data_IF_186063908806
#
_entry.id   IF_186063908806
#
_cell.length_a   1.000
_cell.length_b   1.000
_cell.length_c   1.000
_cell.angle_alpha   90.00
_cell.angle_beta   90.00
_cell.angle_gamma   90.00
#
_symmetry.space_group_name_H-M   'P 1'
#
loop_
_entity.id
_entity.type
_entity.pdbx_description
1 polymer ?
#
# COMPACT_ATOMS: atom_id res chain seq x y z
N UNK A 1 -26.33 -3.72 -8.12
CA UNK A 1 -25.81 -2.51 -7.24
C UNK A 1 -24.57 -2.67 -8.35
N UNK A 2 -24.37 -0.67 -8.69
CA UNK A 2 -24.17 -0.25 -9.92
C UNK A 2 -22.78 0.52 -9.52
N UNK A 3 -21.43 0.29 -8.98
CA UNK A 3 -20.60 0.81 -8.25
C UNK A 3 -19.44 1.68 -8.96
N UNK A 4 -19.39 3.11 -8.71
CA UNK A 4 -17.99 3.77 -9.49
C UNK A 4 -17.14 3.71 -8.47
N UNK A 5 -15.65 2.92 -8.69
CA UNK A 5 -14.31 3.39 -7.67
C UNK A 5 -13.61 4.23 -8.28
N UNK A 6 -13.24 5.32 -8.33
CA UNK A 6 -12.83 6.49 -8.90
C UNK A 6 -11.45 6.50 -7.80
N UNK A 7 -10.32 6.98 -9.35
CA UNK A 7 -8.71 6.99 -8.87
C UNK A 7 -8.31 5.06 -9.03
N UNK A 8 -7.52 4.86 -10.02
CA UNK A 8 -6.80 3.19 -10.43
C UNK A 8 -5.48 3.17 -9.82
N UNK A 9 -5.10 3.65 -8.62
CA UNK A 9 -4.05 3.53 -7.51
C UNK A 9 -4.67 2.34 -7.40
N UNK A 10 -2.93 1.54 -6.64
CA UNK A 10 -3.12 0.23 -6.14
C UNK A 10 -4.40 -0.13 -5.21
N UNK A 11 -4.70 1.09 -4.66
CA UNK A 11 -5.86 0.89 -3.49
C UNK A 11 -7.60 0.69 -4.12
N UNK A 12 -7.46 1.75 -5.19
CA UNK A 12 -8.91 1.34 -6.19
C UNK A 12 -9.06 0.19 -7.31
N UNK A 13 -7.31 -0.20 -7.82
CA UNK A 13 -7.87 -1.36 -8.37
C UNK A 13 -7.90 -2.76 -7.41
N UNK A 14 -7.49 -2.76 -6.30
CA UNK A 14 -8.19 -4.04 -5.60
C UNK A 14 -9.17 -3.97 -4.48
N UNK A 15 -10.02 -2.53 -4.75
CA UNK A 15 -10.85 -2.30 -4.21
C UNK A 15 -12.39 -3.22 -5.36
N UNK A 16 -11.41 -2.27 -6.48
CA UNK A 16 -12.78 -2.85 -7.62
C UNK A 16 -12.54 -4.45 -8.23
N UNK A 17 -11.36 -5.01 -8.29
CA UNK A 17 -11.24 -6.71 -7.91
C UNK A 17 -11.91 -6.93 -7.05
N UNK A 18 -12.18 -6.62 -6.04
CA UNK A 18 -12.72 -7.61 -5.01
C UNK A 18 -14.38 -7.64 -5.09
N UNK A 19 -14.51 -6.55 -5.25
CA UNK A 19 -16.26 -6.10 -5.48
C UNK A 19 -16.36 -6.66 -6.37
N UNK A 20 -15.83 -7.07 -7.85
CA UNK A 20 -16.19 -7.43 -9.02
C UNK A 20 -16.61 -8.98 -8.62
N UNK A 21 -15.13 -9.29 -7.80
CA UNK A 21 -15.08 -10.99 -7.13
C UNK A 21 -16.13 -11.61 -6.12
N UNK A 22 -17.25 -10.14 -5.86
CA UNK A 22 -18.76 -10.44 -4.48
C UNK A 22 -19.70 -10.39 -5.73
N UNK A 23 -19.50 -10.33 -6.81
CA UNK A 23 -20.50 -9.64 -8.11
C UNK A 23 -21.72 -8.65 -8.47
N UNK A 24 -20.62 -7.58 -7.84
CA UNK A 24 -20.98 -6.10 -7.79
C UNK A 24 -20.73 -5.99 -9.48
N UNK A 25 -21.90 -5.02 -9.97
CA UNK A 25 -21.32 -4.36 -11.15
C UNK A 25 -20.11 -3.19 -11.16
N UNK A 26 -19.30 -2.80 -11.14
CA UNK A 26 -18.41 -2.32 -10.75
C UNK A 26 -17.48 -1.25 -12.45
N UNK A 27 -17.75 -0.13 -12.21
CA UNK A 27 -16.62 1.01 -13.23
C UNK A 27 -15.82 1.46 -12.20
N UNK A 28 -14.38 1.10 -12.68
CA UNK A 28 -13.49 1.86 -12.28
C UNK A 28 -12.35 2.70 -13.44
N UNK A 29 -12.74 4.07 -12.48
CA UNK A 29 -12.45 5.12 -13.55
C UNK A 29 -11.52 5.93 -12.64
N UNK A 30 -10.44 6.32 -14.25
CA UNK A 30 -9.37 6.62 -13.42
C UNK A 30 -9.03 7.93 -14.73
N UNK A 31 -8.64 9.29 -14.26
CA UNK A 31 -8.32 10.52 -15.32
C UNK A 31 -7.51 9.87 -15.85
N UNK A 32 -5.83 9.56 -15.80
CA UNK A 32 -4.54 9.06 -16.43
C UNK A 32 -5.02 7.90 -17.69
N UNK A 33 -3.66 7.81 -18.49
CA UNK A 33 -4.11 7.13 -19.65
C UNK A 33 -3.71 5.59 -19.03
N UNK A 34 -3.63 5.29 -18.06
CA UNK A 34 -3.40 4.02 -17.54
C UNK A 34 -3.34 4.09 -15.88
N UNK A 35 -3.56 2.74 -15.40
CA UNK A 35 -3.56 2.51 -13.96
C UNK A 35 -1.95 2.56 -13.34
N UNK A 36 -2.19 2.98 -11.82
CA UNK A 36 -1.52 2.66 -11.07
C UNK A 36 -0.21 3.57 -11.91
N UNK A 37 -0.02 4.79 -12.34
CA UNK A 37 1.17 5.77 -12.10
C UNK A 37 1.62 6.52 -11.20
N UNK A 38 0.96 6.71 -10.29
CA UNK A 38 1.58 7.53 -9.22
C UNK A 38 2.11 7.43 -8.75
N UNK A 39 1.30 6.43 -7.26
CA UNK A 39 1.54 5.62 -5.86
C UNK A 39 2.24 4.40 -6.41
N UNK A 40 3.08 4.03 -7.15
CA UNK A 40 3.78 2.62 -7.28
C UNK A 40 4.98 3.01 -6.48
N UNK A 41 5.24 4.19 -7.16
CA UNK A 41 6.99 4.51 -7.23
C UNK A 41 7.51 4.93 -6.29
N UNK A 42 6.32 5.12 -5.11
CA UNK A 42 7.05 5.52 -3.57
C UNK A 42 7.43 5.03 -2.80
N UNK A 43 7.17 3.72 -2.75
CA UNK A 43 7.56 2.38 -1.32
C UNK A 43 7.67 1.19 -2.07
N UNK A 44 9.14 0.32 -2.53
CA UNK A 44 9.13 -0.69 -2.92
C UNK A 44 9.30 -1.88 -2.16
N UNK A 45 8.79 -1.49 -0.87
CA UNK A 45 8.91 -2.95 0.02
C UNK A 45 7.13 -3.73 0.79
N UNK A 46 7.12 -5.05 0.98
CA UNK A 46 6.47 -5.32 1.33
C UNK A 46 5.98 -4.88 2.76
N UNK A 47 6.08 -3.87 3.98
CA UNK A 47 6.19 -3.64 4.81
C UNK A 47 5.37 -4.62 5.82
N UNK A 48 6.61 -5.35 6.56
CA UNK A 48 5.90 -6.08 8.26
C UNK A 48 6.14 -5.87 9.08
N UNK A 49 5.77 -4.64 9.26
CA UNK A 49 5.89 -3.92 10.66
C UNK A 49 6.92 -3.27 11.34
N UNK A 50 8.79 -3.99 11.17
CA UNK A 50 9.16 -3.25 11.51
C UNK A 50 9.72 -1.72 11.93
N UNK A 51 9.36 -0.91 10.89
CA UNK A 51 9.27 0.48 11.20
C UNK A 51 8.20 0.83 12.34
N UNK A 52 7.54 0.14 12.53
CA UNK A 52 6.08 0.75 13.62
C UNK A 52 6.39 -0.05 15.15
N UNK A 53 8.08 0.70 15.67
CA UNK A 53 8.29 0.04 16.32
C UNK A 53 7.85 0.86 18.36
N UNK A 54 7.46 1.86 17.84
CA UNK A 54 6.77 2.71 18.57
C UNK A 54 4.78 2.55 18.37
N UNK A 55 4.34 1.65 17.41
CA UNK A 55 2.71 1.32 17.62
C UNK A 55 2.93 -0.03 17.21
N UNK A 56 2.67 -0.94 18.48
CA UNK A 56 2.50 -2.04 18.26
C UNK A 56 1.00 -2.60 17.38
N UNK A 57 -0.11 -1.80 17.43
CA UNK A 57 -1.02 -1.83 16.98
C UNK A 57 -1.04 -2.21 15.19
N UNK A 58 -0.36 -1.15 14.68
CA UNK A 58 0.07 -0.79 13.21
C UNK A 58 1.49 -2.08 12.93
N UNK A 59 1.99 -2.01 13.74
CA UNK A 59 2.89 -3.39 13.65
C UNK A 59 2.37 -4.57 13.44
N UNK A 60 1.49 -4.87 14.22
CA UNK A 60 0.71 -6.42 14.05
C UNK A 60 -0.15 -5.94 12.97
N UNK A 61 -1.02 -5.26 12.44
CA UNK A 61 -2.03 -5.07 11.22
C UNK A 61 -0.51 -4.92 10.15
N UNK A 62 0.26 -4.56 10.24
CA UNK A 62 1.31 -4.52 8.73
C UNK A 62 1.89 -6.14 8.59
N UNK A 63 2.37 -6.92 9.62
CA UNK A 63 2.82 -8.05 9.46
C UNK A 63 1.72 -9.15 8.87
N UNK A 64 0.47 -8.77 9.56
CA UNK A 64 -0.66 -9.26 9.01
C UNK A 64 -0.72 -9.06 7.13
N UNK A 65 -1.12 -7.83 6.92
CA UNK A 65 -1.85 -7.09 6.19
C UNK A 65 -0.60 -7.36 4.94
N UNK A 66 0.68 -7.73 5.40
CA UNK A 66 2.03 -8.13 4.14
C UNK A 66 1.76 -9.74 3.51
N UNK A 67 1.11 -10.67 4.46
CA UNK A 67 0.73 -11.53 4.32
C UNK A 67 0.13 -11.78 3.19
N UNK A 68 -0.91 -11.33 3.40
CA UNK A 68 -1.83 -11.32 2.20
C UNK A 68 -1.87 -10.28 0.98
N UNK A 69 -0.87 -9.46 1.45
CA UNK A 69 -0.27 -8.54 -0.25
C UNK A 69 0.81 -9.41 -0.84
N UNK A 70 1.06 -10.35 -0.32
CA UNK A 70 2.06 -11.30 -0.91
C UNK A 70 1.44 -12.82 -1.29
N UNK A 71 -0.27 -13.00 -1.11
CA UNK A 71 -0.76 -13.89 -1.41
C UNK A 71 -1.22 -13.21 -2.79
N UNK A 72 -1.47 -12.20 -2.77
CA UNK A 72 -2.10 -11.43 -3.33
C UNK A 72 -2.24 -11.16 -4.87
N UNK A 73 -0.79 -10.86 -4.25
CA UNK A 73 0.28 -10.60 -5.82
C UNK A 73 1.56 -10.59 -5.72
N UNK A 74 1.60 -12.01 -6.19
CA UNK A 74 2.99 -13.00 -5.80
C UNK A 74 3.98 -12.65 -6.88
N UNK A 75 3.22 -12.27 -7.91
CA UNK A 75 4.17 -12.24 -9.51
C UNK A 75 5.24 -10.47 -9.52
N UNK A 76 4.62 -9.97 -8.26
CA UNK A 76 5.26 -8.43 -8.23
C UNK A 76 6.38 -8.53 -7.12
N UNK A 77 6.52 -10.15 -6.53
CA UNK A 77 7.82 -10.02 -5.81
C UNK A 77 9.00 -9.99 -6.19
N UNK A 78 9.95 -9.36 -4.95
CA UNK A 78 11.28 -10.01 -5.47
C UNK A 78 11.90 -10.08 -4.38
N UNK A 79 13.17 -11.07 -4.33
CA UNK A 79 13.45 -10.91 -2.94
C UNK A 79 14.86 -10.04 -3.38
N UNK A 80 15.56 -9.85 -2.66
CA UNK A 80 16.89 -8.66 -2.65
C UNK A 80 17.56 -8.94 -1.38
N UNK A 81 18.96 -8.48 -1.89
CA UNK A 81 20.01 -8.33 -0.48
C UNK A 81 18.72 -7.81 0.77
N UNK A 82 20.01 -7.93 1.42
CA UNK A 82 19.08 -7.59 2.97
C UNK A 82 18.08 -6.11 3.42
N UNK A 83 17.17 -6.09 4.26
CA UNK A 83 16.85 -5.33 4.81
C UNK A 83 17.35 -4.83 6.50
N UNK A 84 17.89 -3.46 6.76
CA UNK A 84 18.18 -3.08 7.71
C UNK A 84 17.33 -2.23 8.44
N UNK A 85 16.92 -1.84 9.66
CA UNK A 85 16.69 -1.42 10.50
C UNK A 85 17.54 -1.04 11.70
N UNK A 86 17.18 0.36 11.81
CA UNK A 86 18.84 1.12 12.56
C UNK A 86 17.99 2.11 13.87
N UNK A 87 17.82 2.21 15.03
CA UNK A 87 17.94 2.92 16.51
C UNK A 87 18.81 3.41 16.32
N UNK A 88 18.69 4.79 16.27
CA UNK A 88 19.43 6.02 16.24
C UNK A 88 20.01 6.19 17.92
N UNK A 89 21.29 6.13 17.88
CA UNK A 89 21.33 6.75 19.65
C UNK A 89 20.81 7.70 20.06
N UNK A 90 21.16 8.90 19.45
CA UNK A 90 20.52 10.04 20.20
C UNK A 90 19.63 10.57 18.94
N UNK A 91 18.56 11.02 19.11
CA UNK A 91 17.04 11.40 18.73
C UNK A 91 16.17 10.73 18.42
N UNK A 92 16.10 9.38 18.52
CA UNK A 92 15.29 8.44 18.98
C UNK A 92 14.42 9.09 19.91
N UNK A 93 12.79 8.34 18.99
CA UNK A 93 12.24 8.28 20.70
C UNK A 93 11.63 7.24 20.98
N UNK A 94 12.62 5.70 20.59
CA UNK A 94 12.31 4.53 21.16
C UNK A 94 13.87 4.06 21.50
N UNK A 95 14.12 3.50 22.27
CA UNK A 95 15.53 2.66 22.67
C UNK A 95 15.89 1.56 22.20
N UNK A 96 17.01 1.71 21.16
CA UNK A 96 17.26 -0.03 20.84
C UNK A 96 16.86 -1.36 21.69
N UNK A 97 16.62 -1.17 23.36
CA UNK A 97 16.46 -2.00 23.90
C UNK A 97 14.42 -2.36 23.98
N UNK A 98 14.19 -1.20 24.10
CA UNK A 98 12.72 -0.85 24.00
C UNK A 98 11.86 -2.12 22.52
N UNK A 99 12.64 -1.24 21.39
CA UNK A 99 12.58 -1.69 20.06
C UNK A 99 12.50 -3.18 19.84
N UNK A 100 13.67 -3.66 20.50
CA UNK A 100 13.77 -5.32 20.46
C UNK A 100 12.70 -5.91 21.25
N UNK A 101 12.47 -5.05 22.49
CA UNK A 101 11.61 -5.68 23.72
C UNK A 101 10.32 -5.84 22.90
N UNK A 102 10.24 -4.65 22.02
CA UNK A 102 8.76 -5.11 20.90
C UNK A 102 8.56 -6.14 20.05
N UNK A 103 9.74 -6.21 19.64
CA UNK A 103 9.36 -7.31 18.52
C UNK A 103 9.82 -8.76 18.95
N UNK A 104 10.39 -8.95 19.97
CA UNK A 104 10.36 -10.06 20.60
C UNK A 104 8.84 -10.68 21.10
N UNK A 105 8.33 -9.68 22.34
CA UNK A 105 6.75 -9.66 22.38
C UNK A 105 5.73 -10.19 21.30
N UNK A 106 6.25 -9.23 20.26
CA UNK A 106 4.98 -10.02 18.82
C UNK A 106 6.03 -10.70 18.13
N UNK A 107 7.02 -11.72 18.06
CA UNK A 107 7.26 -12.90 17.48
C UNK A 107 7.97 -12.41 16.08
N UNK A 108 8.54 -11.34 15.96
CA UNK A 108 8.81 -10.76 14.50
C UNK A 108 10.31 -11.30 14.41
N UNK A 109 10.51 -11.67 13.61
CA UNK A 109 12.28 -12.41 13.36
C UNK A 109 13.11 -11.55 13.21
N UNK A 110 14.07 -11.16 13.35
CA UNK A 110 15.44 -10.20 13.34
C UNK A 110 16.85 -10.99 13.74
N UNK A 111 17.39 -10.95 12.67
CA UNK A 111 18.82 -11.01 13.34
C UNK A 111 19.66 -9.50 13.87
N UNK A 112 20.08 -9.22 15.04
CA UNK A 112 21.15 -8.38 15.21
C UNK A 112 22.65 -8.20 14.28
N UNK A 113 22.56 -7.16 14.09
CA UNK A 113 24.16 -6.85 13.03
C UNK A 113 24.63 -5.45 13.47
N UNK A 114 26.03 -5.32 12.52
CA UNK A 114 26.24 -4.00 12.38
C UNK A 114 25.97 -3.65 10.71
N UNK A 115 25.73 -3.07 10.19
CA UNK A 115 25.44 -1.92 8.91
C UNK A 115 26.39 -1.33 8.06
N UNK A 116 27.16 -2.01 6.90
CA UNK A 116 28.38 -1.47 6.92
C UNK A 116 28.08 -0.51 6.20
N UNK A 117 28.76 0.73 5.96
CA UNK A 117 28.39 2.25 5.93
C UNK A 117 27.74 3.10 6.90
N UNK A 118 27.38 2.34 7.86
CA UNK A 118 27.12 3.40 8.94
C UNK A 118 27.61 3.44 10.30
N UNK A 119 28.55 4.59 10.27
CA UNK A 119 29.12 4.72 11.46
C UNK A 119 28.38 3.99 13.11
N UNK A 120 28.94 3.42 13.40
CA UNK A 120 28.36 2.18 14.68
C UNK A 120 28.30 3.49 15.77
N UNK A 121 29.38 4.38 15.98
CA UNK A 121 28.75 5.54 17.19
C UNK A 121 27.19 6.45 17.05
N UNK A 122 26.79 6.02 16.56
CA UNK A 122 25.19 7.04 16.23
C UNK A 122 24.52 5.86 16.00
N UNK A 123 25.14 4.59 16.46
CA UNK A 123 24.06 3.37 16.56
C UNK A 123 23.48 2.54 17.70
N UNK A 124 22.44 2.92 18.46
CA UNK A 124 22.05 1.96 19.56
C UNK A 124 22.03 0.63 19.09
N UNK A 125 21.47 0.45 18.30
CA UNK A 125 20.44 -1.13 17.60
C UNK A 125 20.53 -1.19 16.26
N UNK A 126 21.35 -2.33 15.55
CA UNK A 126 20.57 -2.24 14.25
C UNK A 126 20.27 -3.72 13.82
N UNK A 127 19.17 -4.19 13.03
CA UNK A 127 19.12 -5.20 13.08
C UNK A 127 18.96 -5.73 11.26
N UNK A 128 18.54 -6.89 11.26
CA UNK A 128 18.90 -7.41 9.75
C UNK A 128 17.12 -8.31 10.04
N UNK A 129 16.48 -7.57 8.85
CA UNK A 129 15.01 -8.52 8.54
C UNK A 129 15.29 -9.34 7.47
N UNK A 130 14.22 -10.17 7.10
CA UNK A 130 13.18 -10.80 5.85
C UNK A 130 12.48 -10.29 5.46
N UNK A 131 12.70 -9.26 5.06
CA UNK A 131 11.15 -8.43 3.90
C UNK A 131 11.40 -8.70 2.22
N UNK A 132 10.27 -8.80 1.64
CA UNK A 132 10.39 -8.73 0.74
C UNK A 132 10.03 -7.22 0.02
N UNK A 133 10.68 -6.73 -1.01
CA UNK A 133 10.21 -6.01 -1.88
C UNK A 133 9.39 -6.43 -3.39
N UNK A 134 8.46 -4.93 -3.82
CA UNK A 134 8.00 -5.49 -4.94
C UNK A 134 8.64 -4.77 -5.93
N UNK A 135 8.36 -5.35 -7.40
CA UNK A 135 8.64 -4.22 -8.41
C UNK A 135 7.51 -3.59 -8.80
N UNK A 136 7.25 -2.13 -8.87
CA UNK A 136 6.32 -1.81 -9.29
C UNK A 136 5.49 -1.94 -10.91
N UNK A 137 6.58 -1.97 -11.57
CA UNK A 137 6.15 -2.45 -13.23
C UNK A 137 5.54 -3.15 -13.66
N UNK A 138 6.15 -4.75 -12.37
CA UNK A 138 5.48 -5.95 -12.06
C UNK A 138 4.44 -6.10 -11.50
N UNK A 139 4.21 -5.42 -10.29
CA UNK A 139 2.99 -5.12 -9.91
C UNK A 139 1.54 -4.37 -10.54
N UNK A 140 1.60 -3.25 -11.17
CA UNK A 140 0.90 -2.62 -12.20
C UNK A 140 0.49 -3.95 -13.59
N UNK A 141 1.62 -4.86 -14.26
CA UNK A 141 1.14 -5.56 -15.22
C UNK A 141 0.32 -6.80 -14.34
N UNK A 142 0.44 -7.36 -13.33
CA UNK A 142 -0.06 -7.98 -12.52
C UNK A 142 -1.79 -7.74 -12.12
N UNK A 143 -1.71 -6.45 -11.50
CA UNK A 143 -2.59 -6.13 -11.72
C UNK A 143 -3.53 -5.37 -12.87
N UNK A 144 -3.03 -5.71 -14.23
CA UNK A 144 -3.55 -5.40 -15.57
C UNK A 144 -4.13 -6.51 -15.75
N UNK A 145 -3.40 -7.75 -15.67
CA UNK A 145 -3.81 -8.84 -15.99
C UNK A 145 -5.16 -9.25 -15.15
N UNK A 146 -5.20 -9.53 -13.83
CA UNK A 146 -6.01 -9.41 -13.69
C UNK A 146 -7.30 -8.87 -13.65
N UNK A 147 -7.44 -7.48 -13.48
CA UNK A 147 -8.60 -6.13 -14.34
C UNK A 147 -8.84 -6.53 -15.33
N UNK A 148 -8.10 -7.21 -16.56
CA UNK A 148 -8.67 -7.73 -17.77
C UNK A 148 -9.12 -9.08 -17.78
N UNK A 149 -9.25 -10.01 -16.80
CA UNK A 149 -10.00 -10.94 -16.27
C UNK A 149 -10.75 -11.11 -16.02
N UNK A 150 -11.14 -10.30 -14.76
CA UNK A 150 -12.77 -9.44 -13.87
C UNK A 150 -13.27 -8.67 -15.29
N UNK A 151 -14.75 -8.70 -14.39
CA UNK A 151 -15.87 -8.11 -14.98
C UNK A 151 -15.92 -6.93 -14.39
N UNK A 152 -14.61 -6.02 -14.31
CA UNK A 152 -14.29 -4.89 -13.95
C UNK A 152 -14.49 -4.39 -15.35
N UNK A 153 -15.27 -2.90 -15.49
CA UNK A 153 -15.28 -2.14 -16.32
C UNK A 153 -14.11 -1.17 -16.35
N UNK A 154 -13.18 -1.00 -16.75
CA UNK A 154 -11.59 -0.06 -16.63
C UNK A 154 -12.39 1.61 -17.52
N UNK A 155 -12.24 2.61 -16.92
CA UNK A 155 -12.92 3.81 -17.94
C UNK A 155 -11.18 4.21 -17.21
N UNK A 156 -10.35 4.90 -18.73
CA UNK A 156 -9.32 5.26 -18.56
C UNK A 156 -9.42 7.12 -18.98
N UNK A 157 -8.34 7.85 -19.33
CA UNK A 157 -9.09 9.10 -19.49
C UNK A 157 -9.96 9.86 -18.98
N UNK A 158 -10.51 9.75 -17.87
CA UNK A 158 -11.82 10.13 -17.81
C UNK A 158 -11.94 11.29 -16.38
N UNK A 159 -12.15 12.56 -16.63
CA UNK A 159 -11.94 13.10 -15.33
C UNK A 159 -13.41 13.40 -14.69
N UNK A 160 -13.55 13.07 -13.71
CA UNK A 160 -14.65 12.80 -12.11
C UNK A 160 -15.96 14.00 -12.61
N UNK A 161 -15.49 14.97 -13.18
CA UNK A 161 -16.31 16.21 -13.97
C UNK A 161 -17.44 15.90 -15.07
N UNK A 162 -17.15 15.00 -15.66
CA UNK A 162 -17.63 14.08 -16.87
C UNK A 162 -18.46 13.35 -16.99
N UNK A 163 -18.78 12.89 -15.83
CA UNK A 163 -19.23 11.23 -15.08
C UNK A 163 -20.79 11.81 -14.79
N UNK A 164 -21.80 11.27 -15.40
CA UNK A 164 -22.99 10.58 -14.74
C UNK A 164 -23.32 10.09 -13.01
N UNK A 165 -22.40 10.44 -12.40
CA UNK A 165 -22.58 10.18 -11.05
C UNK A 165 -24.06 9.77 -10.27
N UNK A 166 -25.27 10.17 -11.03
CA UNK A 166 -26.53 9.98 -10.59
C UNK A 166 -26.97 8.51 -11.13
N UNK A 167 -26.05 7.80 -11.91
CA UNK A 167 -26.58 6.55 -12.26
C UNK A 167 -25.69 5.63 -11.21
N UNK A 168 -25.04 5.80 -10.07
CA UNK A 168 -24.26 5.15 -9.39
C UNK A 168 -25.04 4.75 -8.36
N UNK A 169 -25.34 3.69 -7.60
CA UNK A 169 -25.96 3.29 -6.31
C UNK A 169 -24.50 3.59 -5.26
N UNK A 170 -23.51 3.49 -5.37
CA UNK A 170 -22.46 3.92 -4.57
C UNK A 170 -21.07 4.28 -5.55
N UNK A 171 -20.43 5.28 -4.45
CA UNK A 171 -19.27 5.55 -4.94
C UNK A 171 -17.88 5.65 -4.26
N UNK A 172 -17.07 5.26 -4.58
CA UNK A 172 -15.97 4.93 -3.46
C UNK A 172 -15.03 5.52 -4.18
N UNK A 173 -14.25 6.30 -3.65
CA UNK A 173 -13.11 7.84 -3.73
C UNK A 173 -11.87 7.07 -3.41
N UNK A 174 -10.90 6.74 -4.03
CA UNK A 174 -9.57 6.32 -3.76
C UNK A 174 -8.84 7.22 -4.86
N UNK A 175 -8.78 9.14 -4.92
CA UNK A 175 -7.47 9.44 -5.65
C UNK A 175 -7.17 10.30 -5.08
N UNK A 176 -6.06 9.41 -3.81
CA UNK A 176 -5.16 9.64 -3.52
C UNK A 176 -5.02 11.90 -2.86
N UNK A 177 -4.23 12.23 -3.12
CA UNK A 177 -4.33 13.85 -2.99
C UNK A 177 -5.16 14.35 -3.45
N UNK A 178 -6.00 14.36 -4.54
CA UNK A 178 -7.39 14.32 -5.01
C UNK A 178 -8.58 13.93 -4.18
N UNK A 179 -8.48 13.33 -3.24
CA UNK A 179 -9.49 12.86 -2.69
C UNK A 179 -11.13 13.71 -2.12
N UNK A 180 -10.51 15.13 -1.73
CA UNK A 180 -11.57 16.32 -1.49
C UNK A 180 -11.76 17.55 -2.69
N UNK A 181 -10.84 16.86 -3.62
CA UNK A 181 -11.43 17.75 -4.88
C UNK A 181 -12.73 17.23 -5.35
N UNK A 182 -12.40 15.64 -5.67
CA UNK A 182 -13.27 14.29 -6.40
C UNK A 182 -14.20 14.57 -5.13
N UNK A 183 -14.79 14.32 -3.75
CA UNK A 183 -15.91 14.84 -3.39
C UNK A 183 -16.57 16.01 -3.54
N UNK A 184 -15.61 17.24 -3.51
CA UNK A 184 -16.51 18.00 -3.56
C UNK A 184 -16.80 18.57 -5.12
N UNK A 185 -16.41 17.87 -6.02
CA UNK A 185 -17.14 18.08 -7.20
C UNK A 185 -18.60 16.80 -7.34
N UNK A 186 -18.53 15.37 -6.61
CA UNK A 186 -19.66 14.78 -6.49
C UNK A 186 -20.97 15.03 -5.40
N UNK A 187 -20.17 15.95 -3.92
CA UNK A 187 -21.27 16.20 -2.98
C UNK A 187 -21.16 17.28 -2.89
N UNK A 188 -20.36 18.39 -2.84
CA UNK A 188 -20.49 19.75 -2.37
C UNK A 188 -19.83 20.08 -1.38
N UNK A 189 -19.07 18.56 -0.70
CA UNK A 189 -18.64 18.70 0.56
C UNK A 189 -16.89 18.21 0.49
N UNK A 190 -16.23 18.53 1.55
CA UNK A 190 -14.66 17.55 1.45
C UNK A 190 -14.95 16.50 2.80
N UNK A 191 -14.17 15.51 2.82
CA UNK A 191 -14.18 14.76 3.47
C UNK A 191 -13.35 15.25 4.46
N UNK A 192 -13.22 15.08 5.78
CA UNK A 192 -13.00 15.70 7.06
C UNK A 192 -12.06 14.99 7.60
#
# INVERSE_FOLDING_TARGET
MKIAVIGAGIYGCHIALKLSEAGFNVDLIERESDIMKITTDISLRAHSGYFYGRSPETMIACNKNSKLFLKEYPNSLFDHDKHYYIIAKNGSKITGKEYLATLDKYKLPYKKTKVPLINPDFVDVAIEVEELSYDPNLLREEVRIKLKKSKVNLILNTDVSDLPFREYDLRIISGYASNNDISRAITGKTIQ
#
